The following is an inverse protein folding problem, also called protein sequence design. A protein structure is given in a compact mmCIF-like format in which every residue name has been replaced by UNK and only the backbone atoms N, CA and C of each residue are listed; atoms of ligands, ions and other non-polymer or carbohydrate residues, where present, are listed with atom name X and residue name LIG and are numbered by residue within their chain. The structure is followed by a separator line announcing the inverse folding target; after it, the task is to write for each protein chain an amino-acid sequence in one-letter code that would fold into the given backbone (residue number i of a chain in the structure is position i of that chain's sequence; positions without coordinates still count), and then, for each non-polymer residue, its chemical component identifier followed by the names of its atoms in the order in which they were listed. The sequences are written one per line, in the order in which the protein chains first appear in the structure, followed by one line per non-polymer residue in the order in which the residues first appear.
data_IF_571479087623
#
_entry.id   IF_571479087623
#
_cell.length_a   1.000
_cell.length_b   1.000
_cell.length_c   1.000
_cell.angle_alpha   90.00
_cell.angle_beta   90.00
_cell.angle_gamma   90.00
#
_symmetry.space_group_name_H-M   'P 1'
#
loop_
_entity.id
_entity.type
_entity.pdbx_description
1 polymer ?
#
# COMPACT_ATOMS: atom_id res chain seq x y z
N UNK A 1 -19.77 -16.23 4.37
CA UNK A 1 -19.53 -15.35 3.48
C UNK A 1 -18.67 -15.49 2.11
N UNK A 2 -19.32 -15.21 0.77
CA UNK A 2 -18.52 -15.21 -0.03
C UNK A 2 -17.87 -13.98 -0.79
N UNK A 3 -16.87 -14.08 -1.43
CA UNK A 3 -15.74 -13.10 -1.80
C UNK A 3 -16.43 -12.77 -2.78
N UNK A 4 -16.41 -10.99 -2.57
CA UNK A 4 -17.23 -10.10 -3.55
C UNK A 4 -16.07 -9.72 -4.74
N UNK A 5 -16.19 -9.48 -6.03
CA UNK A 5 -15.40 -9.58 -7.15
C UNK A 5 -14.62 -7.88 -6.68
N UNK A 6 -13.33 -7.44 -6.96
CA UNK A 6 -12.83 -6.19 -7.19
C UNK A 6 -13.62 -5.20 -7.93
N UNK A 7 -14.18 -4.27 -7.15
CA UNK A 7 -14.52 -3.41 -7.84
C UNK A 7 -13.71 -3.07 -9.11
N UNK A 8 -14.29 -2.11 -10.01
CA UNK A 8 -13.96 -1.95 -11.07
C UNK A 8 -13.85 -0.07 -11.20
N UNK A 9 -14.63 0.35 -10.08
CA UNK A 9 -15.01 1.51 -9.84
C UNK A 9 -13.14 2.05 -9.55
N UNK A 10 -13.01 3.26 -10.41
CA UNK A 10 -12.04 3.74 -10.20
C UNK A 10 -11.23 4.27 -8.22
N UNK A 11 -10.16 3.70 -8.17
CA UNK A 11 -9.99 4.12 -6.72
C UNK A 11 -10.12 5.41 -6.51
N UNK A 12 -9.45 6.52 -7.01
CA UNK A 12 -9.67 7.94 -6.98
C UNK A 12 -11.29 8.43 -6.71
N UNK A 13 -12.18 7.84 -6.76
CA UNK A 13 -13.19 8.00 -6.86
C UNK A 13 -14.13 7.43 -5.76
N UNK A 14 -13.69 6.95 -4.90
CA UNK A 14 -14.05 6.12 -3.48
C UNK A 14 -12.75 6.05 -2.44
N UNK A 15 -13.78 6.09 -1.29
CA UNK A 15 -13.41 6.01 -0.20
C UNK A 15 -12.50 4.64 0.18
N UNK A 16 -12.44 3.87 -0.34
CA UNK A 16 -12.06 2.23 0.14
C UNK A 16 -10.59 1.56 0.20
N UNK A 17 -9.91 2.74 -0.73
CA UNK A 17 -8.51 2.69 -0.02
C UNK A 17 -7.65 2.83 1.65
N UNK A 18 -8.64 3.87 1.39
CA UNK A 18 -8.07 4.87 2.48
C UNK A 18 -8.41 3.92 3.73
N UNK A 19 -9.46 3.04 4.09
CA UNK A 19 -10.13 2.37 4.68
C UNK A 19 -9.21 1.16 5.18
N UNK A 20 -8.67 0.82 3.77
CA UNK A 20 -7.88 -0.26 3.56
C UNK A 20 -6.49 -0.20 4.05
N UNK A 21 -6.40 1.22 3.90
CA UNK A 21 -4.66 1.57 4.58
C UNK A 21 -4.83 1.56 5.77
N UNK A 22 -5.95 2.38 6.21
CA UNK A 22 -6.28 2.64 7.98
C UNK A 22 -5.68 0.96 9.02
N UNK A 23 -6.48 0.13 7.89
CA UNK A 23 -6.18 -1.15 8.21
C UNK A 23 -4.70 -1.66 8.14
N UNK A 24 -4.08 -1.93 7.41
CA UNK A 24 -2.97 -2.85 7.08
C UNK A 24 -2.13 -2.14 6.48
N UNK A 25 -2.34 -1.29 5.78
CA UNK A 25 -1.03 0.13 5.60
C UNK A 25 0.15 0.82 6.92
N UNK A 26 1.38 0.94 6.32
CA UNK A 26 2.46 1.66 7.22
C UNK A 26 2.71 3.16 6.17
N UNK A 27 2.88 3.88 7.17
CA UNK A 27 4.03 4.99 6.79
C UNK A 27 5.08 4.76 7.11
N UNK A 28 6.10 4.91 6.33
CA UNK A 28 7.62 4.52 6.63
C UNK A 28 8.66 5.80 5.92
N UNK A 29 9.31 6.59 7.07
CA UNK A 29 10.17 7.32 6.49
C UNK A 29 11.79 6.80 6.48
N UNK A 30 12.65 6.61 5.61
CA UNK A 30 13.88 6.33 5.63
C UNK A 30 14.77 6.79 5.41
N UNK A 31 15.83 7.02 6.62
CA UNK A 31 17.16 7.80 6.44
C UNK A 31 18.41 7.02 6.40
N UNK A 32 19.23 7.20 5.41
CA UNK A 32 20.41 6.63 4.79
C UNK A 32 21.74 7.53 5.04
N UNK A 33 22.75 7.42 6.06
CA UNK A 33 23.58 8.19 6.12
C UNK A 33 24.75 7.89 5.39
N UNK A 34 25.05 6.95 5.51
CA UNK A 34 25.99 5.95 5.13
C UNK A 34 25.60 4.90 3.32
N UNK A 35 26.70 5.67 2.48
CA UNK A 35 26.91 5.24 1.15
C UNK A 35 27.33 6.38 0.21
N UNK A 36 27.08 6.36 -0.78
CA UNK A 36 27.71 7.02 -2.08
C UNK A 36 26.72 8.60 -2.05
N UNK A 37 25.65 8.36 -1.85
CA UNK A 37 24.70 9.29 -1.41
C UNK A 37 23.89 8.99 -0.48
N UNK A 38 24.07 9.82 0.70
CA UNK A 38 22.72 10.25 1.92
C UNK A 38 21.01 9.99 1.32
N UNK A 39 20.28 9.08 1.37
CA UNK A 39 18.95 8.93 1.50
C UNK A 39 17.90 9.16 1.92
N UNK A 40 17.18 10.17 1.78
CA UNK A 40 15.87 10.39 2.30
C UNK A 40 14.58 10.05 2.00
N UNK A 41 13.43 9.04 2.17
CA UNK A 41 12.26 8.77 1.76
C UNK A 41 11.34 8.43 2.49
N UNK A 42 10.45 9.31 2.44
CA UNK A 42 8.85 9.48 2.49
C UNK A 42 8.12 7.74 1.76
N UNK A 43 7.79 6.41 2.72
CA UNK A 43 7.06 5.48 1.71
C UNK A 43 5.56 4.62 2.46
N UNK A 44 4.89 4.50 1.43
CA UNK A 44 3.70 3.78 1.97
C UNK A 44 3.81 2.51 1.65
N UNK A 45 4.20 1.72 2.97
CA UNK A 45 3.91 0.56 2.20
C UNK A 45 2.92 -0.67 2.59
N UNK A 46 2.71 -1.57 1.94
CA UNK A 46 1.18 -2.10 2.31
C UNK A 46 1.90 -3.57 2.13
N UNK A 47 1.46 -4.90 3.38
CA UNK A 47 2.16 -6.20 3.40
C UNK A 47 0.92 -7.13 3.43
N UNK A 48 0.47 -7.95 2.68
CA UNK A 48 -0.90 -8.97 2.56
C UNK A 48 -0.10 -10.33 2.58
N UNK A 49 -0.50 -11.34 3.09
CA UNK A 49 -0.50 -12.91 2.44
C UNK A 49 -0.93 -12.79 1.44
N UNK A 50 -0.11 -13.99 0.67
CA UNK A 50 -0.52 -14.34 -0.64
C UNK A 50 -1.90 -15.16 -0.67
N UNK A 51 -2.07 -15.98 -0.05
CA UNK A 51 -3.44 -16.68 -0.29
C UNK A 51 -4.42 -16.00 0.78
N UNK A 52 -5.50 -16.24 1.07
CA UNK A 52 -6.57 -16.10 2.25
C UNK A 52 -6.63 -17.30 3.25
N UNK A 53 -7.55 -17.27 4.36
CA UNK A 53 -7.39 -18.59 4.90
C UNK A 53 -8.57 -19.29 4.19
N UNK A 54 -8.98 -18.65 2.91
CA UNK A 54 -9.72 -19.53 2.55
C UNK A 54 -9.32 -19.97 0.73
N UNK A 55 -8.39 -20.00 1.10
CA UNK A 55 -7.12 -19.86 -0.03
C UNK A 55 -7.37 -19.09 -1.69
N UNK A 56 -8.11 -18.06 -1.61
CA UNK A 56 -7.99 -17.20 -2.68
C UNK A 56 -7.24 -16.15 -2.49
N UNK A 57 -6.01 -16.25 -3.68
CA UNK A 57 -5.01 -15.01 -3.84
C UNK A 57 -5.53 -13.40 -4.00
N UNK A 58 -4.60 -12.60 -3.17
CA UNK A 58 -5.17 -11.71 -3.01
C UNK A 58 -4.08 -10.13 -3.99
N UNK A 59 -3.53 -11.18 -4.83
CA UNK A 59 -2.92 -10.53 -6.07
C UNK A 59 -3.72 -9.66 -7.02
N UNK A 60 -4.86 -10.10 -7.10
CA UNK A 60 -5.73 -9.27 -7.65
C UNK A 60 -5.67 -7.88 -7.65
N UNK A 61 -6.58 -7.66 -6.47
CA UNK A 61 -6.45 -6.24 -5.72
C UNK A 61 -5.10 -5.59 -5.35
N UNK A 62 -4.30 -6.26 -5.14
CA UNK A 62 -2.67 -5.49 -5.22
C UNK A 62 -2.39 -5.20 -5.47
N UNK A 63 -2.81 -5.50 -7.07
CA UNK A 63 -2.15 -5.37 -8.34
C UNK A 63 -3.13 -4.18 -8.92
N UNK A 64 -3.77 -3.91 -8.57
CA UNK A 64 -4.96 -2.62 -8.87
C UNK A 64 -4.53 -1.38 -8.20
N UNK A 65 -4.13 -1.81 -6.63
CA UNK A 65 -3.81 -0.55 -5.74
C UNK A 65 -2.36 -0.58 -6.34
N UNK A 66 -1.13 -1.31 -6.85
CA UNK A 66 0.06 -0.76 -7.44
C UNK A 66 -0.20 -0.18 -8.52
N UNK A 67 -0.62 -0.54 -9.78
CA UNK A 67 -1.57 0.64 -10.66
C UNK A 67 -1.97 1.88 -10.30
N UNK A 68 -2.61 2.04 -9.41
CA UNK A 68 -2.74 3.17 -8.54
C UNK A 68 -2.07 4.00 -8.17
N UNK A 69 -0.90 3.28 -7.73
CA UNK A 69 0.59 3.83 -6.80
C UNK A 69 1.91 4.08 -8.09
N UNK A 70 1.20 3.34 -9.43
CA UNK A 70 2.60 3.42 -9.91
C UNK A 70 3.84 2.69 -9.63
N UNK A 71 3.33 1.63 -8.95
CA UNK A 71 4.75 0.65 -8.84
C UNK A 71 3.87 -0.75 -9.17
N UNK A 72 4.87 -1.69 -8.71
CA UNK A 72 4.57 -3.26 -8.61
C UNK A 72 4.45 -3.61 -7.83
N UNK A 73 3.54 -4.67 -7.62
CA UNK A 73 3.73 -5.82 -6.89
C UNK A 73 4.61 -7.13 -6.54
N UNK A 74 5.52 -6.51 -5.07
CA UNK A 74 6.77 -7.70 -4.77
C UNK A 74 6.06 -8.62 -4.17
N UNK A 75 6.48 -10.15 -4.69
CA UNK A 75 6.50 -11.43 -3.82
C UNK A 75 7.41 -11.33 -3.00
N UNK A 76 7.51 -11.16 -1.46
CA UNK A 76 8.16 -11.42 -0.28
C UNK A 76 8.26 -12.73 0.73
N UNK A 77 9.39 -12.63 1.58
CA UNK A 77 9.23 -13.73 2.29
C UNK A 77 8.92 -15.21 1.31
N UNK A 78 8.84 -15.63 0.36
CA UNK A 78 8.89 -16.70 -0.77
C UNK A 78 9.39 -17.66 0.38
N UNK A 79 10.52 -17.82 1.35
CA UNK A 79 10.91 -18.68 1.91
C UNK A 79 10.21 -19.19 3.21
N UNK A 80 9.46 -18.55 3.70
CA UNK A 80 8.63 -18.65 4.79
C UNK A 80 7.23 -19.23 4.57
N UNK A 81 6.81 -20.38 5.54
CA UNK A 81 5.61 -20.91 5.26
C UNK A 81 4.28 -19.97 5.08
N UNK A 82 4.45 -18.49 5.39
CA UNK A 82 3.40 -17.28 5.05
C UNK A 82 3.98 -16.70 4.16
N UNK A 83 4.06 -16.80 2.87
CA UNK A 83 4.56 -15.94 1.99
C UNK A 83 3.50 -14.57 1.76
N UNK A 84 4.01 -13.94 1.77
CA UNK A 84 3.52 -12.63 1.41
C UNK A 84 3.95 -11.82 -0.09
N UNK A 85 3.15 -10.72 -0.76
CA UNK A 85 3.23 -9.76 -1.38
C UNK A 85 3.26 -8.33 -0.75
N UNK A 86 3.75 -7.25 -1.08
CA UNK A 86 3.99 -6.45 -1.07
C UNK A 86 3.61 -5.41 -1.94
N UNK A 87 3.27 -3.79 -1.80
CA UNK A 87 2.79 -2.55 -2.56
C UNK A 87 3.65 -1.60 -1.91
N UNK A 88 4.92 -0.87 -2.51
CA UNK A 88 5.26 0.15 -1.55
C UNK A 88 5.57 1.25 -2.97
N UNK A 89 5.14 2.47 -2.07
CA UNK A 89 5.56 3.92 -2.89
C UNK A 89 6.86 3.96 -3.44
N UNK A 90 7.74 3.79 -4.27
CA UNK A 90 8.89 4.27 -4.76
C UNK A 90 9.38 5.50 -5.32
N UNK A 91 8.47 6.12 -6.00
CA UNK A 91 8.94 7.26 -6.40
C UNK A 91 8.24 8.67 -6.13
N UNK A 92 7.93 9.35 -6.47
CA UNK A 92 7.65 10.65 -6.52
C UNK A 92 6.15 11.03 -6.73
N UNK A 93 6.08 10.34 -7.93
CA UNK A 93 4.66 10.34 -8.59
C UNK A 93 3.65 9.58 -7.70
N UNK A 94 3.56 8.20 -7.05
CA UNK A 94 3.05 7.69 -6.45
C UNK A 94 3.04 8.45 -4.96
N UNK A 95 4.00 8.84 -4.38
CA UNK A 95 3.70 9.53 -3.08
C UNK A 95 2.63 10.96 -3.34
N UNK A 96 2.55 11.49 -4.76
CA UNK A 96 1.88 12.56 -4.62
C UNK A 96 0.80 11.69 -4.72
N UNK A 97 0.31 10.85 -6.11
CA UNK A 97 -0.97 10.15 -6.07
C UNK A 97 -1.77 10.22 -4.42
N UNK A 98 -0.82 9.16 -3.57
CA UNK A 98 -1.39 8.90 -2.14
C UNK A 98 -1.70 10.14 -1.20
N UNK A 99 -0.99 11.08 -1.17
CA UNK A 99 -0.96 11.95 -1.12
C UNK A 99 -2.11 12.83 -1.08
N UNK A 100 -2.62 12.89 -2.43
CA UNK A 100 -3.93 13.90 -2.83
C UNK A 100 -5.21 13.08 -2.83
N UNK A 101 -5.22 11.58 -2.70
CA UNK A 101 -5.85 10.71 -2.50
C UNK A 101 -6.46 10.87 -1.27
N UNK A 102 -5.40 11.02 -0.24
CA UNK A 102 -6.07 11.17 1.46
C UNK A 102 -6.43 12.45 2.10
N UNK A 103 -6.09 13.66 0.95
CA UNK A 103 -6.83 14.74 1.27
C UNK A 103 -7.90 14.82 0.97
N UNK A 104 -8.25 14.39 -0.06
CA UNK A 104 -9.73 13.83 -0.29
C UNK A 104 -10.36 12.98 0.50
N UNK A 105 -10.17 11.67 1.04
CA UNK A 105 -10.53 10.57 1.68
C UNK A 105 -9.67 10.25 3.02
N UNK A 106 -9.56 11.27 4.13
CA UNK A 106 -8.47 11.51 5.07
C UNK A 106 -8.90 9.64 5.59
N UNK A 107 -7.50 9.23 6.42
CA UNK A 107 -7.39 8.59 7.12
C UNK A 107 -7.82 8.71 8.46
N UNK A 108 -8.29 7.88 9.49
CA UNK A 108 -8.70 8.21 10.91
C UNK A 108 -7.86 7.52 12.18
N UNK A 109 -7.70 8.13 13.44
CA UNK A 109 -7.32 7.24 14.21
C UNK A 109 -5.65 8.40 14.25
N UNK A 110 -4.79 7.66 14.77
CA UNK A 110 -3.30 7.90 14.74
C UNK A 110 -2.72 7.33 13.49
N UNK A 111 -3.30 7.05 12.59
CA UNK A 111 -2.51 7.01 10.99
C UNK A 111 -2.97 8.22 10.24
N UNK A 112 -3.64 9.17 10.76
CA UNK A 112 -4.03 9.77 10.27
C UNK A 112 -2.82 11.36 10.43
N UNK A 113 -2.34 11.66 11.87
CA UNK A 113 -1.55 12.13 11.82
C UNK A 113 0.25 11.68 11.02
N UNK A 114 0.00 10.30 10.81
CA UNK A 114 1.07 9.44 10.31
C UNK A 114 1.22 9.99 8.85
N UNK A 115 0.34 10.37 7.76
CA UNK A 115 -0.29 10.78 6.74
C UNK A 115 -0.02 12.20 6.33
N UNK A 116 0.07 12.74 7.73
CA UNK A 116 -0.15 14.25 7.46
C UNK A 116 1.79 14.78 7.56
N UNK A 117 2.61 13.59 8.61
CA UNK A 117 4.08 14.07 8.64
C UNK A 117 4.65 13.71 7.70
#
# INVERSE_FOLDING_TARGET
IEKHYVSIEPLHLNPWLSGFIEADASFQVRTTLSGIYPKFECKLEISQRREDHKGYDNLDFLTYIAEFLETEVKKIRSDKPKPEYRVRTTNLKGNIRIKNYLLEYPLFGTKHLDSLD
#
